data_IF_049319799534
#
_entry.id   IF_049319799534
#
_cell.length_a   1.000
_cell.length_b   1.000
_cell.length_c   1.000
_cell.angle_alpha   90.00
_cell.angle_beta   90.00
_cell.angle_gamma   90.00
#
_symmetry.space_group_name_H-M   'P 1'
#
loop_
_entity.id
_entity.type
_entity.pdbx_description
1 polymer ?
#
# COMPACT_ATOMS: atom_id res chain seq x y z
N UNK A 1 29.23 -34.81 -5.30
CA UNK A 1 29.37 -33.72 -5.48
C UNK A 1 28.97 -33.33 -4.16
N UNK A 2 30.43 -32.70 -3.05
CA UNK A 2 29.66 -32.83 -1.94
C UNK A 2 28.83 -31.09 -1.14
N UNK A 3 28.02 -31.33 -0.69
CA UNK A 3 26.94 -30.49 -0.06
C UNK A 3 27.81 -29.39 0.49
N UNK A 4 28.85 -28.72 0.71
CA UNK A 4 29.65 -27.69 0.66
C UNK A 4 29.57 -26.88 -0.49
N UNK A 5 29.92 -27.64 -1.54
CA UNK A 5 29.98 -27.13 -3.24
C UNK A 5 28.87 -26.05 -3.96
N UNK A 6 27.80 -26.56 -2.85
CA UNK A 6 26.33 -26.28 -3.50
C UNK A 6 26.23 -24.91 -3.08
N UNK A 7 26.78 -24.75 -1.42
CA UNK A 7 26.79 -23.06 -0.14
C UNK A 7 27.50 -21.83 -1.00
N UNK A 8 28.24 -22.91 -1.66
CA UNK A 8 29.27 -21.62 -2.69
C UNK A 8 28.65 -21.16 -3.61
N UNK A 9 27.60 -21.32 -3.96
CA UNK A 9 26.96 -21.24 -5.16
C UNK A 9 26.25 -19.83 -5.28
N UNK A 10 26.14 -17.92 -5.64
CA UNK A 10 25.88 -17.24 -5.62
C UNK A 10 24.19 -17.33 -5.56
N UNK A 11 23.62 -17.98 -6.34
CA UNK A 11 21.96 -18.57 -6.23
C UNK A 11 21.62 -19.01 -4.93
N UNK A 12 22.12 -19.58 -3.86
CA UNK A 12 21.83 -19.88 -2.26
C UNK A 12 22.08 -18.47 -1.48
N UNK A 13 22.99 -17.46 -1.80
CA UNK A 13 23.50 -16.18 -0.97
C UNK A 13 22.25 -15.48 -1.32
N UNK A 14 21.66 -14.76 -2.35
CA UNK A 14 20.68 -13.87 -2.33
C UNK A 14 19.24 -14.73 -1.93
N UNK A 15 18.91 -15.69 -2.35
CA UNK A 15 17.88 -16.60 -1.62
C UNK A 15 16.98 -15.90 -0.38
N UNK A 16 18.45 -16.09 0.50
CA UNK A 16 17.73 -15.90 2.47
C UNK A 16 17.94 -14.46 2.12
N UNK A 17 18.68 -13.34 1.33
CA UNK A 17 18.14 -11.79 1.33
C UNK A 17 16.85 -11.57 0.72
N UNK A 18 16.48 -12.56 0.02
CA UNK A 18 15.22 -12.08 -0.97
C UNK A 18 14.28 -12.66 -0.38
N UNK A 19 14.33 -13.98 0.50
CA UNK A 19 13.46 -14.42 1.42
C UNK A 19 13.23 -13.36 2.95
N UNK A 20 13.79 -12.85 3.07
CA UNK A 20 13.70 -12.36 4.06
C UNK A 20 12.91 -10.35 3.62
N UNK A 21 13.61 -10.07 2.55
CA UNK A 21 12.94 -8.83 2.13
C UNK A 21 11.62 -8.94 1.80
N UNK A 22 11.51 -10.57 1.08
CA UNK A 22 10.17 -10.78 0.66
C UNK A 22 8.98 -10.59 2.21
N UNK A 23 9.46 -10.92 3.04
CA UNK A 23 8.25 -11.83 4.17
C UNK A 23 8.20 -10.12 4.96
N UNK A 24 9.54 -8.78 4.79
CA UNK A 24 9.02 -7.75 5.43
C UNK A 24 8.20 -7.10 5.02
N UNK A 25 8.30 -7.29 3.53
CA UNK A 25 7.38 -5.79 2.71
C UNK A 25 5.79 -6.69 3.11
N UNK A 26 6.07 -8.27 2.94
CA UNK A 26 4.54 -8.56 3.37
C UNK A 26 4.26 -8.69 4.44
N UNK A 27 4.35 -8.60 5.92
CA UNK A 27 4.64 -8.22 7.35
C UNK A 27 4.38 -6.84 6.99
N UNK A 28 4.83 -5.85 6.54
CA UNK A 28 4.69 -4.41 6.87
C UNK A 28 2.99 -4.22 5.63
N UNK A 29 3.13 -5.27 4.75
CA UNK A 29 2.04 -4.70 4.32
C UNK A 29 0.58 -5.00 4.82
N UNK A 30 0.73 -6.36 5.82
CA UNK A 30 -0.41 -7.37 6.10
C UNK A 30 -0.88 -6.00 7.84
N UNK A 31 0.34 -5.64 8.14
CA UNK A 31 0.62 -4.56 9.38
C UNK A 31 -0.12 -3.48 8.80
N UNK A 32 0.35 -2.74 8.14
CA UNK A 32 -0.52 -1.25 7.28
C UNK A 32 -1.86 -1.66 6.95
N UNK A 33 -1.93 -2.93 6.15
CA UNK A 33 -3.70 -3.38 5.81
C UNK A 33 -4.31 -3.23 6.81
N UNK A 34 -4.07 -4.23 8.20
CA UNK A 34 -4.58 -4.38 9.06
C UNK A 34 -5.30 -3.08 10.27
N UNK A 35 -3.78 -2.30 9.90
CA UNK A 35 -4.45 -0.88 10.94
C UNK A 35 -5.44 0.64 10.13
N UNK A 36 -5.31 0.02 8.74
CA UNK A 36 -6.30 0.81 8.29
C UNK A 36 -7.56 0.33 8.28
N UNK A 37 -7.77 -0.95 8.53
CA UNK A 37 -9.05 -1.39 8.53
C UNK A 37 -9.83 -1.07 9.92
N UNK A 38 -9.14 -1.24 10.76
CA UNK A 38 -9.01 -0.97 12.21
C UNK A 38 -9.67 0.56 12.25
N UNK A 39 -9.14 1.79 11.69
CA UNK A 39 -9.31 2.93 11.82
C UNK A 39 -10.46 3.14 10.98
N UNK A 40 -10.55 2.66 9.74
CA UNK A 40 -11.50 2.92 9.21
C UNK A 40 -12.81 1.88 9.53
N UNK A 41 -13.02 0.92 10.27
CA UNK A 41 -14.25 -0.06 10.12
C UNK A 41 -14.57 -0.37 9.08
N UNK A 42 -13.62 0.27 7.83
CA UNK A 42 -14.34 -1.00 6.48
C UNK A 42 -13.00 -2.01 6.03
N UNK A 43 -13.40 -3.56 5.77
CA UNK A 43 -12.41 -3.91 4.97
C UNK A 43 -11.72 -3.36 4.03
N UNK A 44 -10.68 -3.62 4.21
CA UNK A 44 -9.28 -3.06 3.08
C UNK A 44 -9.69 -2.79 1.50
N UNK A 45 -10.47 -4.08 0.75
CA UNK A 45 -11.00 -4.41 -0.03
C UNK A 45 -12.09 -3.27 -0.14
N UNK A 46 -12.86 -2.71 0.42
CA UNK A 46 -14.00 -1.45 0.32
C UNK A 46 -13.14 -0.74 0.67
N UNK A 47 -12.48 -0.34 1.88
CA UNK A 47 -12.00 0.89 1.51
C UNK A 47 -10.77 1.48 0.27
N UNK A 48 -10.30 0.61 -0.25
CA UNK A 48 -9.62 0.69 -1.56
C UNK A 48 -9.94 0.95 -2.81
N UNK A 49 -11.39 0.79 -3.01
CA UNK A 49 -12.56 1.01 -3.64
C UNK A 49 -13.21 2.20 -3.66
N UNK A 50 -13.48 2.71 -2.47
CA UNK A 50 -14.10 3.77 -1.82
C UNK A 50 -13.07 4.90 -2.52
N UNK A 51 -11.94 5.08 -2.01
CA UNK A 51 -10.41 6.10 -2.18
C UNK A 51 -10.05 6.15 -3.89
N UNK A 52 -9.78 5.00 -4.43
CA UNK A 52 -9.71 4.92 -6.01
C UNK A 52 -10.52 5.76 -6.64
N UNK A 53 -11.83 6.09 -6.37
CA UNK A 53 -12.70 6.99 -7.00
C UNK A 53 -12.49 8.18 -7.37
N UNK A 54 -11.71 8.93 -5.77
CA UNK A 54 -11.05 10.17 -5.87
C UNK A 54 -9.68 10.61 -5.62
N UNK A 55 -9.07 9.16 -6.29
CA UNK A 55 -7.42 9.59 -7.00
C UNK A 55 -7.03 10.52 -8.14
N UNK A 56 -6.34 11.33 -7.84
CA UNK A 56 -6.27 12.50 -9.09
C UNK A 56 -5.89 11.64 -10.71
N UNK A 57 -6.84 11.65 -11.60
CA UNK A 57 -6.46 10.97 -12.46
C UNK A 57 -6.88 11.73 -14.15
N UNK A 58 -5.70 11.94 -15.19
CA UNK A 58 -5.76 12.15 -16.28
C UNK A 58 -6.85 11.97 -17.36
N UNK A 59 -7.83 12.62 -17.40
CA UNK A 59 -8.97 12.43 -18.80
C UNK A 59 -8.52 12.55 -19.83
N UNK A 60 -8.09 11.97 -20.98
CA UNK A 60 -7.79 12.86 -22.82
C UNK A 60 -9.52 12.50 -23.14
N UNK A 61 -10.05 13.61 -23.53
CA UNK A 61 -11.40 14.40 -23.99
C UNK A 61 -10.87 15.24 -24.81
N UNK A 62 -10.91 14.34 -26.71
CA UNK A 62 -10.86 15.22 -27.54
C UNK A 62 -9.51 16.10 -27.90
N UNK A 63 -8.46 15.06 -27.48
CA UNK A 63 -7.23 15.43 -27.49
C UNK A 63 -6.48 16.72 -26.49
N UNK A 64 -7.32 16.91 -25.49
CA UNK A 64 -6.94 17.57 -24.41
C UNK A 64 -7.13 16.79 -22.86
N UNK A 65 -5.89 16.71 -22.14
CA UNK A 65 -5.51 15.77 -20.88
C UNK A 65 -5.85 16.87 -19.92
N UNK A 66 -7.35 16.59 -19.45
CA UNK A 66 -7.78 17.15 -17.99
C UNK A 66 -7.58 16.44 -17.06
N UNK A 67 -6.80 17.59 -16.19
CA UNK A 67 -7.17 16.93 -14.72
C UNK A 67 -7.94 16.78 -13.94
N UNK A 68 -9.06 15.61 -14.18
CA UNK A 68 -10.10 15.57 -13.39
C UNK A 68 -9.79 15.40 -11.55
N UNK A 69 -10.06 16.26 -10.90
CA UNK A 69 -10.96 15.92 -9.42
C UNK A 69 -11.99 15.66 -9.43
N UNK A 70 -12.64 14.59 -8.65
CA UNK A 70 -13.85 14.76 -8.34
C UNK A 70 -13.97 15.04 -6.93
N UNK A 71 -14.95 16.34 -6.78
CA UNK A 71 -14.86 16.62 -5.65
C UNK A 71 -15.38 15.71 -4.06
N UNK A 72 -14.30 15.58 -3.37
CA UNK A 72 -14.93 14.73 -2.53
C UNK A 72 -15.81 14.40 -1.11
N UNK A 73 -17.04 13.56 -1.26
CA UNK A 73 -18.05 14.01 -0.18
C UNK A 73 -17.40 14.06 1.47
N UNK A 74 -18.53 14.18 1.64
CA UNK A 74 -18.16 14.33 3.19
C UNK A 74 -17.47 13.39 4.28
N UNK A 75 -18.79 12.21 3.95
CA UNK A 75 -18.18 11.01 4.62
C UNK A 75 -16.68 10.21 4.16
N UNK A 76 -16.28 11.12 2.86
CA UNK A 76 -14.77 10.34 2.65
C UNK A 76 -13.97 11.49 3.16
N UNK A 77 -14.46 12.65 3.56
CA UNK A 77 -13.66 13.65 4.03
C UNK A 77 -13.28 13.29 5.54
N UNK A 78 -14.20 12.47 6.23
CA UNK A 78 -14.38 12.26 7.70
C UNK A 78 -13.72 10.87 7.96
N UNK A 79 -13.94 10.18 6.99
CA UNK A 79 -12.79 8.88 6.94
C UNK A 79 -11.54 9.05 6.67
N UNK A 80 -10.95 9.92 5.89
CA UNK A 80 -9.31 10.59 5.77
C UNK A 80 -8.82 11.02 6.90
N UNK A 81 -9.77 12.14 7.95
CA UNK A 81 -9.65 12.20 8.70
C UNK A 81 -9.27 11.01 10.11
N UNK A 82 -10.32 10.26 9.95
CA UNK A 82 -9.98 8.83 10.88
C UNK A 82 -8.69 8.12 10.48
N UNK A 83 -8.28 7.97 9.17
CA UNK A 83 -6.59 7.85 8.78
C UNK A 83 -5.85 8.81 9.24
N UNK A 84 -5.51 9.88 9.30
CA UNK A 84 -4.56 10.82 9.49
C UNK A 84 -4.31 11.27 10.68
N UNK A 85 -5.37 11.13 12.02
CA UNK A 85 -5.58 11.47 13.11
C UNK A 85 -4.13 11.07 13.81
N UNK A 86 -3.87 9.58 13.19
CA UNK A 86 -2.87 8.85 14.13
C UNK A 86 -1.09 9.57 13.42
N UNK A 87 -0.95 10.26 13.22
CA UNK A 87 0.42 11.12 12.80
C UNK A 87 0.51 12.39 13.62
N UNK A 88 0.05 12.78 14.91
CA UNK A 88 -0.16 14.05 15.27
C UNK A 88 1.14 13.26 17.11
N UNK A 89 1.86 12.60 16.65
CA UNK A 89 2.40 12.23 17.59
C UNK A 89 4.02 11.90 17.63
N UNK A 90 4.64 12.88 16.93
CA UNK A 90 5.78 12.78 17.25
C UNK A 90 7.09 14.12 17.45
N UNK A 91 6.86 14.48 18.58
CA UNK A 91 7.59 15.23 18.81
C UNK A 91 9.00 14.73 18.89
#
# INVERSE_FOLDING_TARGET
MSKSDLEAWPIYHHKRESIEAHLSVVMAAMAVGHLLEERSGLSLKRLVRTLRRYQTFQVQVAGQTIHAASPVPDDVTELLGRLGSGNQGVH
#
